data_IF_589332581770
#
_entry.id   IF_589332581770
#
_cell.length_a   1.000
_cell.length_b   1.000
_cell.length_c   1.000
_cell.angle_alpha   90.00
_cell.angle_beta   90.00
_cell.angle_gamma   90.00
#
_symmetry.space_group_name_H-M   'P 1'
#
loop_
_entity.id
_entity.type
_entity.pdbx_description
1 polymer ?
#
# COMPACT_ATOMS: atom_id res chain seq x y z
N UNK A 1 -0.31 19.79 10.76
CA UNK A 1 -0.59 18.92 10.62
C UNK A 1 -1.89 18.49 9.79
N UNK A 2 -1.68 16.99 9.14
CA UNK A 2 -2.59 16.87 7.93
C UNK A 2 -2.95 15.17 8.87
N UNK A 3 -4.36 14.76 8.23
CA UNK A 3 -4.57 13.25 8.63
C UNK A 3 -4.46 13.01 6.93
N UNK A 4 -3.50 11.77 7.40
CA UNK A 4 -3.16 10.69 5.91
C UNK A 4 -3.47 9.90 5.67
N UNK A 5 -4.22 8.51 4.51
CA UNK A 5 -4.12 7.20 4.29
C UNK A 5 -2.74 7.19 3.87
N UNK A 6 -2.37 6.31 4.33
CA UNK A 6 -1.40 5.64 3.08
C UNK A 6 -1.16 4.10 2.52
N UNK A 7 -1.62 3.79 1.45
CA UNK A 7 -1.51 2.42 1.08
C UNK A 7 -0.46 1.68 0.51
N UNK A 8 0.17 0.91 0.69
CA UNK A 8 1.25 0.42 0.10
C UNK A 8 0.74 -1.26 -0.50
N UNK A 9 1.47 -1.75 -1.40
CA UNK A 9 1.35 -2.51 -2.32
C UNK A 9 2.55 -3.26 -2.67
N UNK A 10 2.82 -4.64 -2.53
CA UNK A 10 3.85 -5.10 -3.46
C UNK A 10 4.23 -5.29 -4.90
N UNK A 11 5.19 -4.50 -5.17
CA UNK A 11 5.53 -4.48 -6.89
C UNK A 11 4.90 -5.64 -7.60
N UNK A 12 4.39 -5.25 -8.79
CA UNK A 12 4.06 -6.33 -9.48
C UNK A 12 5.06 -7.61 -10.02
N UNK A 13 6.69 -7.06 -9.93
CA UNK A 13 7.65 -8.23 -10.11
C UNK A 13 7.93 -8.82 -9.02
N UNK A 14 7.20 -8.48 -7.82
CA UNK A 14 7.29 -9.23 -6.88
C UNK A 14 6.78 -10.35 -6.45
N UNK A 15 7.06 -11.60 -6.27
CA UNK A 15 5.55 -12.45 -5.28
C UNK A 15 4.77 -12.12 -4.39
N UNK A 16 3.45 -12.28 -4.42
CA UNK A 16 2.78 -12.13 -3.04
C UNK A 16 2.16 -13.38 -2.40
N UNK A 17 3.19 -14.18 -2.13
CA UNK A 17 3.14 -15.79 -1.23
C UNK A 17 1.68 -15.34 -0.13
N UNK A 18 1.66 -14.26 0.45
CA UNK A 18 0.57 -14.09 1.40
C UNK A 18 -0.84 -14.05 0.84
N UNK A 19 -0.65 -13.26 -0.04
CA UNK A 19 -1.84 -13.29 -1.20
C UNK A 19 -2.36 -14.57 -2.00
N UNK A 20 -0.92 -15.62 -2.65
CA UNK A 20 -1.15 -16.75 -2.94
C UNK A 20 -1.87 -17.61 -1.87
N UNK A 21 -1.67 -17.70 -0.51
CA UNK A 21 -2.34 -18.47 0.48
C UNK A 21 -3.52 -18.25 0.61
N UNK A 22 -4.06 -17.12 0.59
CA UNK A 22 -5.47 -16.57 0.91
C UNK A 22 -6.32 -16.89 -0.16
N UNK A 23 -5.47 -16.50 -1.37
CA UNK A 23 -6.80 -17.21 -2.56
C UNK A 23 -6.71 -18.45 -2.53
N UNK A 24 -5.87 -19.34 -2.31
CA UNK A 24 -5.82 -20.34 -2.40
C UNK A 24 -7.33 -21.26 -1.42
N UNK A 25 -7.14 -20.61 -0.08
CA UNK A 25 -8.46 -20.86 1.26
C UNK A 25 -9.78 -20.01 0.70
N UNK A 26 -9.57 -18.82 0.16
CA UNK A 26 -10.60 -18.27 -0.25
C UNK A 26 -11.90 -19.51 -1.35
N UNK A 27 -10.81 -19.84 -2.15
CA UNK A 27 -11.08 -21.02 -3.23
C UNK A 27 -11.47 -22.51 -2.91
N UNK A 28 -10.95 -22.95 -1.73
CA UNK A 28 -11.36 -24.00 -1.13
C UNK A 28 -12.79 -23.99 -0.50
N UNK A 29 -12.93 -22.36 -0.16
CA UNK A 29 -14.24 -22.26 0.61
C UNK A 29 -15.07 -21.43 -0.46
N UNK A 30 -14.82 -21.89 -1.73
CA UNK A 30 -16.36 -21.54 -2.64
C UNK A 30 -16.05 -20.27 -3.18
N UNK A 31 -15.04 -19.09 -2.61
CA UNK A 31 -15.31 -17.74 -2.83
C UNK A 31 -15.28 -17.05 -4.45
N UNK A 32 -14.47 -18.18 -5.28
CA UNK A 32 -13.80 -17.99 -6.53
C UNK A 32 -13.62 -17.07 -7.08
N UNK A 33 -12.15 -16.35 -6.25
CA UNK A 33 -11.28 -15.10 -6.19
C UNK A 33 -10.19 -14.93 -7.16
N UNK A 34 -9.47 -13.73 -7.42
CA UNK A 34 -8.17 -14.11 -8.36
C UNK A 34 -7.62 -12.82 -7.97
N UNK A 35 -6.07 -12.92 -8.63
CA UNK A 35 -5.19 -12.11 -7.87
C UNK A 35 -4.94 -11.44 -6.60
N UNK A 36 -5.09 -12.13 -5.85
CA UNK A 36 -5.28 -11.53 -4.26
C UNK A 36 -4.05 -10.70 -3.57
N UNK A 37 -3.99 -9.92 -3.58
CA UNK A 37 -2.69 -8.85 -3.16
C UNK A 37 -2.79 -8.47 -1.79
N UNK A 38 -2.06 -8.64 -1.11
CA UNK A 38 -1.94 -8.15 0.70
C UNK A 38 -0.92 -7.03 0.08
N UNK A 39 -1.54 -6.15 1.30
CA UNK A 39 -0.47 -4.61 1.38
C UNK A 39 -0.95 -4.33 3.24
N UNK A 40 -0.55 -2.45 3.31
CA UNK A 40 -0.34 -2.18 4.29
C UNK A 40 -1.50 -1.24 4.52
N UNK A 41 -1.97 -0.43 5.15
CA UNK A 41 -3.18 1.08 5.73
C UNK A 41 -2.68 1.68 6.47
N UNK A 42 -1.84 2.64 6.25
CA UNK A 42 -1.41 3.54 7.64
C UNK A 42 -2.37 4.78 7.93
N UNK A 43 -3.06 4.62 8.88
CA UNK A 43 -3.90 6.24 9.50
C UNK A 43 -2.43 6.66 10.34
N UNK A 44 -2.84 7.87 10.07
CA UNK A 44 -1.49 8.96 11.08
C UNK A 44 -1.83 10.49 10.54
N UNK A 45 -1.65 11.21 11.10
CA UNK A 45 -1.33 12.66 11.34
C UNK A 45 0.02 12.96 11.10
N UNK A 46 0.37 13.93 10.46
CA UNK A 46 1.90 14.42 9.72
C UNK A 46 2.04 15.04 9.25
N UNK A 47 3.10 16.49 9.40
CA UNK A 47 2.88 17.95 8.53
C UNK A 47 3.10 17.35 6.75
N UNK A 48 2.15 18.24 6.28
CA UNK A 48 1.82 17.76 5.03
C UNK A 48 3.21 17.75 4.14
N UNK A 49 4.54 18.43 4.39
CA UNK A 49 5.65 19.02 3.92
C UNK A 49 6.58 17.69 3.56
N UNK A 50 6.10 16.87 5.26
CA UNK A 50 7.38 15.81 5.41
C UNK A 50 6.44 14.16 4.98
N UNK A 51 5.24 14.24 4.95
CA UNK A 51 4.51 13.30 4.97
C UNK A 51 5.07 11.71 3.63
N UNK A 52 5.61 12.75 2.24
CA UNK A 52 6.64 11.94 1.28
C UNK A 52 8.00 11.23 1.87
N UNK A 53 8.86 12.01 2.45
CA UNK A 53 10.15 11.40 3.50
C UNK A 53 9.52 10.29 4.22
N UNK A 54 8.78 10.69 4.91
CA UNK A 54 8.31 9.89 6.34
C UNK A 54 7.84 8.22 5.59
N UNK A 55 7.41 8.33 4.31
CA UNK A 55 6.95 6.85 3.73
C UNK A 55 8.03 6.15 3.32
N UNK A 56 9.01 7.46 2.66
CA UNK A 56 10.17 6.99 1.81
C UNK A 56 11.02 6.22 2.79
N UNK A 57 11.43 6.68 3.45
CA UNK A 57 12.57 6.73 4.66
C UNK A 57 11.99 5.46 6.00
N UNK A 58 10.40 5.01 6.16
CA UNK A 58 10.23 4.41 7.54
C UNK A 58 9.22 4.06 6.78
N UNK A 59 8.32 4.26 6.42
CA UNK A 59 6.64 3.30 6.53
C UNK A 59 6.92 2.32 5.15
N UNK A 60 7.34 2.73 4.34
CA UNK A 60 7.65 2.11 2.93
C UNK A 60 8.54 1.25 2.46
N UNK A 61 9.15 0.14 2.01
CA UNK A 61 10.30 -0.23 1.82
C UNK A 61 10.08 0.12 -0.30
N UNK A 62 10.47 0.90 -0.62
CA UNK A 62 10.12 1.26 -2.01
C UNK A 62 11.10 0.51 -3.35
N UNK A 63 11.79 -0.59 -2.45
CA UNK A 63 12.08 -1.38 -3.21
C UNK A 63 11.68 -2.64 -3.74
N UNK A 64 10.86 -2.75 -2.74
CA UNK A 64 9.25 -4.15 -2.46
C UNK A 64 8.08 -3.56 -2.97
N UNK A 65 7.34 -2.23 -2.39
CA UNK A 65 6.65 -2.14 -2.38
C UNK A 65 6.01 -0.41 -2.99
N UNK A 66 5.24 -0.12 -3.72
CA UNK A 66 4.48 0.92 -4.53
C UNK A 66 3.89 0.96 -3.44
N UNK A 67 3.36 2.82 -3.61
CA UNK A 67 2.49 3.90 -2.17
C UNK A 67 1.77 4.27 -3.00
N UNK A 68 0.09 4.62 -2.51
CA UNK A 68 -0.15 5.96 -2.73
C UNK A 68 -0.51 6.86 -1.10
N UNK A 69 -0.25 7.75 -0.97
CA UNK A 69 -0.70 8.92 -0.23
C UNK A 69 -1.99 9.70 -0.45
N UNK A 70 -2.88 9.91 0.91
CA UNK A 70 -4.30 9.83 0.17
C UNK A 70 -4.48 11.19 1.86
N UNK A 71 -4.75 12.55 1.14
CA UNK A 71 -4.99 13.22 2.46
C UNK A 71 -6.85 13.02 2.72
N UNK A 72 -6.63 12.54 3.90
CA UNK A 72 -8.71 12.73 4.60
C UNK A 72 -8.84 14.51 4.75
N UNK A 73 -7.99 15.10 4.99
CA UNK A 73 -8.18 16.83 5.40
C UNK A 73 -9.15 16.90 4.36
N UNK A 74 -8.06 17.33 2.79
CA UNK A 74 -8.58 17.64 1.49
C UNK A 74 -9.19 17.35 0.34
N UNK A 75 -9.01 15.72 0.47
CA UNK A 75 -9.26 14.80 -0.08
C UNK A 75 -8.43 14.47 -1.72
N UNK A 76 -7.11 15.38 -1.38
CA UNK A 76 -6.59 15.12 -2.78
C UNK A 76 -5.39 13.36 -2.02
N UNK A 77 -5.60 12.76 -3.52
CA UNK A 77 -4.63 11.71 -3.45
C UNK A 77 -3.06 12.00 -4.26
N UNK A 78 -1.99 11.36 -4.16
CA UNK A 78 -0.59 11.26 -4.70
C UNK A 78 -0.46 9.69 -4.93
N UNK A 79 0.28 9.34 -5.81
CA UNK A 79 0.24 8.01 -6.24
C UNK A 79 2.05 8.12 -6.77
N UNK A 80 2.92 7.28 -6.06
CA UNK A 80 3.90 7.39 -5.93
C UNK A 80 4.62 5.82 -6.64
N UNK A 81 4.59 5.82 -7.99
CA UNK A 81 5.22 4.51 -8.46
C UNK A 81 7.23 4.87 -8.51
N UNK A 82 8.26 4.52 -7.99
CA UNK A 82 9.26 4.69 -7.70
C UNK A 82 9.82 3.75 -9.06
N UNK A 83 9.94 4.57 -10.58
CA UNK A 83 10.72 3.71 -11.22
C UNK A 83 12.25 3.19 -11.15
N UNK A 84 12.21 2.13 -10.90
CA UNK A 84 13.78 1.31 -10.38
C UNK A 84 13.48 -0.12 -12.03
#
# INVERSE_FOLDING_TARGET
>A
MMKFKVTTKLRESIKDIQGDVIEQKLNQDDWHVKDVKVGQVFYLEAPYEEINELCKQVLVNTLLYDYEIFSLSTGFKQVIEDEC
#
